data_IF_062515725919
#
_entry.id   IF_062515725919
#
_cell.length_a   1.000
_cell.length_b   1.000
_cell.length_c   1.000
_cell.angle_alpha   90.00
_cell.angle_beta   90.00
_cell.angle_gamma   90.00
#
_symmetry.space_group_name_H-M   'P 1'
#
loop_
_entity.id
_entity.type
_entity.pdbx_description
1 polymer ?
#
# COMPACT_ATOMS: atom_id res chain seq x y z
N UNK A 1 13.94 82.79 -32.79
CA UNK A 1 13.84 83.38 -30.83
C UNK A 1 13.87 82.20 -30.74
N UNK A 2 14.88 81.74 -29.58
CA UNK A 2 14.67 80.90 -28.27
C UNK A 2 15.08 79.51 -28.45
N UNK A 3 16.21 79.21 -28.19
CA UNK A 3 16.77 77.80 -27.87
C UNK A 3 16.19 77.20 -27.24
N UNK A 4 15.79 76.03 -26.77
CA UNK A 4 15.82 75.04 -25.51
C UNK A 4 17.03 73.60 -25.80
N UNK A 5 17.84 73.19 -25.19
CA UNK A 5 18.32 72.39 -25.38
C UNK A 5 18.11 71.73 -24.10
N UNK A 6 17.53 70.43 -24.65
CA UNK A 6 17.19 69.03 -23.60
C UNK A 6 18.23 68.42 -23.46
N UNK A 7 18.83 67.86 -22.27
CA UNK A 7 19.81 67.04 -21.89
C UNK A 7 19.46 65.34 -21.77
N UNK A 8 20.12 65.02 -22.54
CA UNK A 8 20.01 63.09 -22.27
C UNK A 8 20.63 62.47 -21.11
N UNK A 9 19.94 62.24 -20.33
CA UNK A 9 20.16 61.78 -19.14
C UNK A 9 20.07 60.10 -19.82
N UNK A 10 21.25 59.23 -19.75
CA UNK A 10 21.15 57.94 -20.03
C UNK A 10 21.29 57.56 -18.15
N UNK A 11 20.35 56.96 -17.72
CA UNK A 11 20.06 55.92 -16.71
C UNK A 11 20.52 54.49 -17.17
N UNK A 12 22.17 54.16 -16.84
CA UNK A 12 22.03 52.31 -16.74
C UNK A 12 21.30 51.71 -15.11
N UNK A 13 19.82 51.62 -16.08
CA UNK A 13 19.65 50.40 -15.20
C UNK A 13 20.55 48.74 -14.60
N UNK A 14 21.15 48.46 -13.92
CA UNK A 14 21.76 47.12 -13.32
C UNK A 14 20.23 46.75 -12.83
N UNK A 15 20.22 45.49 -14.10
CA UNK A 15 19.10 44.55 -13.53
C UNK A 15 20.56 43.41 -12.37
N UNK A 16 20.15 43.22 -11.67
CA UNK A 16 20.48 42.42 -10.80
C UNK A 16 19.51 40.81 -10.73
N UNK A 17 20.02 40.37 -11.71
CA UNK A 17 19.08 39.02 -11.95
C UNK A 17 19.51 38.15 -10.55
N UNK A 18 18.29 38.07 -9.88
CA UNK A 18 18.54 37.40 -8.61
C UNK A 18 18.22 35.52 -9.18
N UNK A 19 19.17 34.99 -9.70
CA UNK A 19 19.40 33.66 -9.31
C UNK A 19 18.98 32.97 -8.48
N UNK A 20 18.01 32.61 -7.85
CA UNK A 20 17.11 31.77 -7.26
C UNK A 20 18.03 30.57 -7.30
N UNK A 21 18.67 30.19 -6.62
CA UNK A 21 19.65 28.63 -6.85
C UNK A 21 18.47 28.04 -5.81
N UNK A 22 17.59 27.15 -6.42
CA UNK A 22 16.76 26.37 -5.88
C UNK A 22 18.13 25.06 -5.17
N UNK A 23 18.29 25.15 -3.82
CA UNK A 23 19.13 24.53 -3.16
C UNK A 23 18.22 23.23 -3.15
N UNK A 24 18.59 22.02 -4.55
CA UNK A 24 17.70 20.68 -4.13
C UNK A 24 17.89 20.44 -2.85
N UNK A 25 17.53 20.52 -1.51
CA UNK A 25 17.48 19.46 -0.41
C UNK A 25 17.32 18.26 -0.68
N UNK A 26 18.52 17.47 -1.06
CA UNK A 26 18.48 16.15 -0.98
C UNK A 26 17.96 15.46 0.20
N UNK A 27 17.13 14.64 0.16
CA UNK A 27 16.85 14.40 1.37
C UNK A 27 17.55 13.43 2.19
N UNK A 28 17.65 13.66 3.75
CA UNK A 28 18.34 13.09 4.86
C UNK A 28 18.06 11.34 4.22
N UNK A 29 19.24 10.53 4.19
CA UNK A 29 19.07 9.15 4.38
C UNK A 29 18.77 8.98 5.93
N UNK A 30 17.74 7.94 5.82
CA UNK A 30 17.41 7.16 7.15
C UNK A 30 18.88 6.44 7.78
N UNK A 31 18.50 6.62 8.94
CA UNK A 31 19.94 5.46 9.85
C UNK A 31 18.72 4.42 10.64
N UNK A 32 19.55 3.20 10.31
CA UNK A 32 18.76 1.67 10.28
C UNK A 32 18.11 2.07 11.57
N UNK A 33 18.52 2.16 12.63
CA UNK A 33 18.26 2.59 14.27
C UNK A 33 16.95 3.20 14.19
N UNK A 34 17.00 4.54 13.47
CA UNK A 34 15.82 5.50 13.27
C UNK A 34 14.35 4.87 12.88
N UNK A 35 14.75 3.99 11.70
CA UNK A 35 13.82 3.21 10.78
C UNK A 35 12.85 2.40 11.81
N UNK A 36 13.82 1.36 12.66
CA UNK A 36 13.29 0.28 13.51
C UNK A 36 12.54 0.89 14.78
N UNK A 37 13.15 1.87 15.63
CA UNK A 37 12.57 3.20 16.86
C UNK A 37 11.16 3.51 16.06
N UNK A 38 11.01 4.41 14.50
CA UNK A 38 9.34 4.63 14.44
C UNK A 38 9.02 3.92 14.38
N UNK A 39 9.05 2.35 14.11
CA UNK A 39 7.99 1.34 13.67
C UNK A 39 7.93 0.73 14.99
N UNK A 40 8.43 0.79 15.87
CA UNK A 40 8.32 0.49 16.80
C UNK A 40 7.97 0.75 18.10
N UNK A 41 7.98 2.07 18.12
CA UNK A 41 6.87 3.41 18.33
C UNK A 41 5.47 2.87 18.23
N UNK A 42 5.07 2.93 16.61
CA UNK A 42 3.99 3.07 15.92
C UNK A 42 3.22 1.44 16.67
N UNK A 43 4.15 0.72 16.50
CA UNK A 43 4.27 -1.20 16.64
C UNK A 43 3.22 -1.67 17.87
N UNK A 44 4.25 -0.70 18.99
CA UNK A 44 3.96 -0.91 20.56
C UNK A 44 2.92 -0.03 21.13
N UNK A 45 2.66 1.15 20.60
CA UNK A 45 0.83 1.66 20.75
C UNK A 45 -0.20 0.95 20.41
N UNK A 46 -0.06 0.37 19.46
CA UNK A 46 -1.51 -0.29 18.78
C UNK A 46 -1.01 -2.00 19.72
N UNK A 47 -0.15 -2.20 20.06
CA UNK A 47 -0.21 -3.71 20.77
C UNK A 47 -0.43 -3.08 22.10
N UNK A 48 -0.46 -2.23 22.54
CA UNK A 48 -0.48 -1.58 23.78
C UNK A 48 -2.25 -1.38 23.98
N UNK A 49 -2.70 -0.51 22.83
CA UNK A 49 -4.14 -0.29 22.69
C UNK A 49 -4.96 -1.20 22.52
N UNK A 50 -4.67 -2.40 21.94
CA UNK A 50 -5.50 -3.73 21.51
C UNK A 50 -5.01 -4.85 22.27
N UNK A 51 -4.79 -4.85 23.63
CA UNK A 51 -4.12 -6.22 24.14
C UNK A 51 -4.91 -7.15 24.10
N UNK A 52 -6.21 -7.45 23.49
CA UNK A 52 -7.02 -8.48 23.06
C UNK A 52 -7.13 -8.69 21.29
N UNK A 53 -6.35 -9.19 21.19
CA UNK A 53 -5.98 -9.66 19.32
C UNK A 53 -7.69 -9.99 19.22
N UNK A 54 -8.46 -10.73 19.91
CA UNK A 54 -10.07 -11.46 19.41
C UNK A 54 -10.84 -9.86 19.42
N UNK A 55 -10.72 -9.02 20.13
CA UNK A 55 -11.51 -7.91 20.31
C UNK A 55 -12.25 -7.65 19.41
N UNK A 56 -13.21 -7.09 18.94
CA UNK A 56 -14.17 -6.33 17.57
C UNK A 56 -13.61 -5.33 17.61
N UNK A 57 -13.61 -4.59 16.27
CA UNK A 57 -13.18 -2.87 15.76
C UNK A 57 -14.35 -2.60 15.51
N UNK A 58 -14.97 -1.71 16.69
CA UNK A 58 -15.75 -0.67 16.34
C UNK A 58 -15.59 0.16 14.93
N UNK A 59 -17.11 0.27 14.98
CA UNK A 59 -17.20 1.20 12.87
C UNK A 59 -18.06 2.05 13.47
N UNK A 60 -17.93 2.94 13.59
CA UNK A 60 -18.48 4.14 14.95
C UNK A 60 -19.80 4.77 13.76
N UNK A 61 -19.40 5.16 12.31
CA UNK A 61 -19.59 5.78 11.16
C UNK A 61 -21.38 4.86 10.82
N UNK A 62 -20.94 3.16 10.68
CA UNK A 62 -22.07 2.90 10.52
C UNK A 62 -22.50 1.92 12.01
N UNK A 63 -22.44 2.33 13.26
CA UNK A 63 -22.76 1.74 14.36
C UNK A 63 -22.97 0.46 14.53
N UNK A 64 -21.51 -0.48 14.25
CA UNK A 64 -21.39 -1.95 13.84
C UNK A 64 -20.18 -2.03 14.77
N UNK A 65 -19.73 -3.19 14.92
CA UNK A 65 -18.23 -3.95 15.28
C UNK A 65 -18.43 -4.94 14.62
N UNK A 66 -17.05 -5.16 13.80
CA UNK A 66 -17.00 -5.53 12.76
C UNK A 66 -15.73 -7.21 13.79
N UNK A 67 -15.49 -8.01 13.50
CA UNK A 67 -14.52 -9.01 14.21
C UNK A 67 -13.61 -8.81 13.87
N UNK A 68 -12.28 -9.07 14.54
CA UNK A 68 -11.28 -8.32 14.14
C UNK A 68 -10.07 -9.23 12.91
N UNK A 69 -10.73 -10.60 12.49
CA UNK A 69 -10.20 -11.32 11.29
C UNK A 69 -11.17 -10.77 9.90
N UNK A 70 -10.76 -9.12 9.86
CA UNK A 70 -11.41 -8.70 8.45
C UNK A 70 -9.79 -8.21 8.19
N UNK A 71 -10.02 -7.69 6.95
CA UNK A 71 -8.39 -7.06 5.66
C UNK A 71 -7.99 -6.35 6.30
N UNK A 72 -8.74 -5.37 7.16
CA UNK A 72 -7.74 -4.33 7.98
C UNK A 72 -6.89 -4.60 8.94
N UNK A 73 -7.10 -5.60 9.77
CA UNK A 73 -6.66 -6.25 10.96
C UNK A 73 -5.38 -7.16 10.02
N UNK A 74 -6.10 -7.82 8.93
CA UNK A 74 -5.18 -8.59 8.18
C UNK A 74 -3.73 -7.87 7.86
N UNK A 75 -4.05 -6.89 7.10
CA UNK A 75 -3.11 -6.29 6.53
C UNK A 75 -2.05 -5.89 7.41
N UNK A 76 -2.57 -5.52 8.80
CA UNK A 76 -1.61 -5.07 9.54
C UNK A 76 -0.55 -6.30 10.45
N UNK A 77 -1.15 -7.55 10.11
CA UNK A 77 -0.39 -8.59 10.73
C UNK A 77 0.54 -8.88 9.16
N UNK A 78 0.64 -8.78 8.16
CA UNK A 78 1.34 -8.90 7.12
C UNK A 78 2.31 -7.65 7.51
N UNK A 79 2.39 -6.16 7.82
CA UNK A 79 3.28 -5.57 8.22
C UNK A 79 3.99 -6.26 9.41
N UNK A 80 3.11 -6.55 10.85
CA UNK A 80 3.67 -6.96 11.74
C UNK A 80 4.77 -8.31 11.28
N UNK A 81 4.32 -9.24 10.86
CA UNK A 81 5.14 -10.64 10.13
C UNK A 81 6.58 -10.03 9.19
N UNK A 82 6.54 -9.17 8.64
CA UNK A 82 7.67 -8.62 8.11
C UNK A 82 8.60 -7.49 8.70
N UNK A 83 7.89 -6.80 9.66
CA UNK A 83 8.87 -6.59 10.61
C UNK A 83 9.66 -7.43 11.44
N UNK A 84 8.70 -8.38 11.99
CA UNK A 84 9.14 -9.69 12.98
C UNK A 84 10.57 -10.12 11.89
N UNK A 85 10.62 -10.02 10.68
CA UNK A 85 11.70 -10.46 10.06
C UNK A 85 13.09 -9.92 10.27
N UNK A 86 12.96 -8.61 10.35
CA UNK A 86 14.24 -7.63 10.61
C UNK A 86 14.45 -7.58 12.05
N UNK A 87 13.31 -7.38 13.48
CA UNK A 87 13.31 -7.39 14.35
C UNK A 87 12.85 -8.14 14.82
N UNK A 88 13.01 -9.87 15.39
CA UNK A 88 12.54 -10.71 15.53
C UNK A 88 12.27 -10.95 17.20
N UNK A 89 11.08 -9.78 17.83
CA UNK A 89 10.71 -9.97 18.86
C UNK A 89 9.67 -10.96 19.12
N UNK A 90 9.75 -11.90 20.20
CA UNK A 90 8.85 -12.84 19.93
C UNK A 90 7.35 -12.65 20.65
N UNK A 91 7.26 -11.39 21.04
CA UNK A 91 5.85 -11.06 21.70
C UNK A 91 5.48 -10.15 20.39
N UNK A 92 6.21 -9.96 18.79
CA UNK A 92 5.34 -9.79 17.74
C UNK A 92 4.90 -11.25 17.42
N UNK A 93 5.72 -12.24 16.88
CA UNK A 93 5.38 -13.83 16.86
C UNK A 93 4.02 -14.14 17.31
N UNK A 94 4.27 -14.20 18.77
CA UNK A 94 2.69 -14.57 19.88
C UNK A 94 1.75 -13.62 19.53
N UNK A 95 1.86 -12.15 19.29
CA UNK A 95 0.65 -11.66 19.19
C UNK A 95 -0.24 -12.28 17.74
N UNK A 96 0.61 -12.26 16.49
CA UNK A 96 -0.32 -12.48 15.54
C UNK A 96 -0.93 -14.18 15.71
N UNK A 97 -0.40 -15.24 16.67
CA UNK A 97 -0.77 -16.23 16.89
C UNK A 97 -2.04 -16.19 17.66
N UNK A 98 -1.94 -15.42 18.67
CA UNK A 98 -3.18 -15.16 19.55
C UNK A 98 -4.10 -14.82 19.15
N UNK A 99 -3.75 -13.94 17.79
CA UNK A 99 -5.11 -13.22 16.83
C UNK A 99 -5.77 -14.55 16.24
N UNK A 100 -5.20 -15.56 15.40
CA UNK A 100 -5.33 -16.69 14.71
C UNK A 100 -6.11 -17.46 15.37
N UNK A 101 -5.61 -18.18 16.74
CA UNK A 101 -6.39 -18.36 17.97
C UNK A 101 -7.60 -18.33 18.36
N UNK A 102 -7.88 -17.01 18.56
CA UNK A 102 -9.00 -16.23 18.92
C UNK A 102 -10.00 -16.30 17.95
N UNK A 103 -9.81 -16.18 16.84
CA UNK A 103 -10.58 -16.67 15.77
C UNK A 103 -10.62 -18.35 15.66
N UNK A 104 -10.19 -19.29 15.75
CA UNK A 104 -9.60 -20.72 16.05
C UNK A 104 -9.17 -20.74 14.19
N UNK A 105 -8.92 -19.81 13.48
CA UNK A 105 -7.80 -20.02 12.26
C UNK A 105 -9.32 -19.81 11.05
N UNK A 106 -10.44 -19.16 11.55
CA UNK A 106 -11.51 -19.23 10.66
C UNK A 106 -11.70 -17.95 9.91
N UNK A 107 -11.98 -18.27 8.90
CA UNK A 107 -12.43 -17.02 7.70
C UNK A 107 -13.71 -16.07 8.16
N UNK A 108 -13.42 -15.02 8.12
CA UNK A 108 -14.94 -14.01 8.23
C UNK A 108 -15.60 -14.01 7.30
N UNK A 109 -16.87 -14.89 6.99
CA UNK A 109 -17.94 -15.05 5.95
C UNK A 109 -17.85 -16.91 5.75
N UNK A 110 -16.81 -17.55 6.88
CA UNK A 110 -16.68 -19.05 6.61
C UNK A 110 -16.06 -19.43 5.51
N UNK A 111 -15.59 -20.49 5.26
CA UNK A 111 -14.56 -21.36 4.14
C UNK A 111 -15.35 -21.40 3.03
N UNK A 112 -16.68 -20.97 2.77
CA UNK A 112 -16.79 -21.17 1.71
C UNK A 112 -16.83 -19.78 0.85
N UNK A 113 -16.41 -18.76 1.67
CA UNK A 113 -16.14 -17.40 1.15
C UNK A 113 -15.45 -17.35 0.18
N UNK A 114 -15.50 -16.57 -1.13
CA UNK A 114 -15.02 -16.23 -2.64
C UNK A 114 -14.91 -14.73 -2.35
N UNK A 115 -14.96 -14.02 -1.04
CA UNK A 115 -14.74 -12.62 -1.25
C UNK A 115 -13.30 -12.44 -0.40
N UNK A 116 -12.33 -11.36 -1.69
CA UNK A 116 -10.87 -11.23 -1.29
C UNK A 116 -10.58 -10.40 0.26
N UNK A 117 -12.04 -9.56 1.03
CA UNK A 117 -11.53 -8.92 1.87
C UNK A 117 -11.39 -10.37 3.24
N UNK A 118 -12.25 -11.08 3.04
CA UNK A 118 -12.08 -12.49 3.84
C UNK A 118 -11.08 -13.03 4.02
N UNK A 119 -10.29 -13.16 2.38
CA UNK A 119 -9.21 -14.38 2.69
C UNK A 119 -8.18 -13.44 3.38
N UNK A 120 -7.89 -12.26 3.15
CA UNK A 120 -6.31 -11.30 3.64
C UNK A 120 -5.86 -12.12 4.41
N UNK A 121 -6.78 -12.33 5.87
CA UNK A 121 -5.84 -12.98 7.15
C UNK A 121 -5.38 -14.16 6.94
N UNK A 122 -5.70 -15.14 5.41
CA UNK A 122 -4.88 -16.00 5.21
C UNK A 122 -3.66 -16.12 4.65
N UNK A 123 -3.30 -14.78 4.43
CA UNK A 123 -1.80 -14.79 4.37
C UNK A 123 -0.91 -15.15 5.68
N UNK A 124 -1.26 -14.45 7.14
CA UNK A 124 -0.77 -14.32 8.03
C UNK A 124 -0.78 -15.86 8.81
N UNK A 125 -2.16 -16.67 8.35
CA UNK A 125 -2.20 -17.77 8.76
C UNK A 125 -1.63 -18.79 7.90
N UNK A 126 -1.30 -19.06 7.08
CA UNK A 126 -0.38 -19.72 6.11
C UNK A 126 1.46 -19.69 6.42
N UNK A 127 1.62 -17.94 7.07
CA UNK A 127 2.95 -17.71 7.33
C UNK A 127 3.10 -18.42 8.42
N UNK A 128 2.05 -18.39 9.48
CA UNK A 128 2.57 -19.70 11.05
C UNK A 128 2.25 -20.64 10.60
N UNK A 129 1.97 -21.15 9.79
CA UNK A 129 1.87 -22.49 9.44
C UNK A 129 2.97 -23.05 9.23
N UNK A 130 3.78 -21.77 8.05
CA UNK A 130 4.98 -22.51 7.78
C UNK A 130 6.07 -22.49 8.74
N UNK A 131 5.65 -21.88 10.25
CA UNK A 131 6.93 -21.56 11.16
C UNK A 131 6.37 -22.94 12.15
N UNK A 132 4.72 -23.48 11.85
CA UNK A 132 4.55 -24.49 12.88
C UNK A 132 3.32 -24.81 12.58
N UNK A 133 3.69 -26.44 12.00
CA UNK A 133 2.44 -26.94 10.93
C UNK A 133 1.69 -27.42 12.13
N UNK A 134 0.66 -26.91 12.19
CA UNK A 134 -0.88 -27.22 12.50
C UNK A 134 -2.39 -27.15 11.55
N UNK A 135 -2.78 -28.13 11.27
CA UNK A 135 -3.70 -28.47 9.96
C UNK A 135 -4.58 -26.98 10.16
N UNK A 136 -5.33 -26.61 11.30
CA UNK A 136 -6.05 -25.70 12.01
C UNK A 136 -6.08 -24.38 11.41
N UNK A 137 -4.63 -24.60 11.54
CA UNK A 137 -4.09 -22.73 10.70
C UNK A 137 -4.78 -22.84 9.47
N UNK A 138 -4.49 -23.82 8.58
CA UNK A 138 -4.96 -23.25 6.95
C UNK A 138 -6.26 -24.11 6.67
N UNK A 139 -6.51 -25.31 6.67
CA UNK A 139 -8.08 -25.69 6.80
C UNK A 139 -8.73 -24.77 5.82
N UNK A 140 -9.14 -23.73 6.89
CA UNK A 140 -10.54 -22.72 6.74
C UNK A 140 -10.09 -21.92 5.31
N UNK A 141 -8.74 -21.23 5.59
CA UNK A 141 -8.19 -20.80 4.22
C UNK A 141 -7.96 -21.31 2.77
N UNK A 142 -7.13 -22.88 2.80
CA UNK A 142 -7.20 -23.52 2.03
C UNK A 142 -8.78 -23.87 1.00
N UNK A 143 -9.43 -24.33 2.21
CA UNK A 143 -11.53 -24.97 1.93
C UNK A 143 -11.38 -23.90 1.20
N UNK A 144 -11.48 -22.64 1.80
CA UNK A 144 -11.96 -21.33 0.64
C UNK A 144 -11.47 -21.15 -1.20
N UNK A 145 -10.08 -21.32 -1.00
CA UNK A 145 -9.34 -21.57 -2.43
C UNK A 145 -9.85 -22.49 -3.01
N UNK A 146 -9.95 -23.52 -2.64
CA UNK A 146 -10.09 -25.27 -3.45
C UNK A 146 -11.19 -25.05 -3.78
N UNK A 147 -12.27 -24.35 -3.17
CA UNK A 147 -13.82 -24.50 -3.49
C UNK A 147 -13.60 -23.03 -4.78
N UNK A 148 -13.15 -22.10 -4.72
CA UNK A 148 -12.32 -21.33 -5.82
C UNK A 148 -12.12 -21.84 -6.86
N UNK A 149 -10.78 -22.88 -6.80
CA UNK A 149 -10.36 -23.73 -7.60
C UNK A 149 -11.01 -24.53 -8.42
N UNK A 150 -12.03 -25.47 -7.71
CA UNK A 150 -12.87 -26.76 -8.32
C UNK A 150 -14.36 -25.61 -9.32
N UNK A 151 -14.03 -24.49 -9.79
CA UNK A 151 -14.85 -23.73 -10.64
C UNK A 151 -13.95 -22.79 -11.84
N UNK A 152 -14.84 -22.67 -12.80
CA UNK A 152 -14.03 -22.38 -13.67
C UNK A 152 -14.36 -20.11 -13.44
N UNK A 153 -14.77 -19.90 -12.46
CA UNK A 153 -15.29 -18.61 -12.15
C UNK A 153 -13.89 -17.90 -11.99
N UNK A 154 -13.68 -16.93 -12.79
CA UNK A 154 -12.41 -16.48 -12.45
C UNK A 154 -12.77 -14.71 -12.04
N UNK A 155 -14.07 -14.28 -11.77
CA UNK A 155 -14.02 -12.70 -11.85
C UNK A 155 -14.69 -12.18 -10.33
N UNK A 156 -14.37 -12.76 -9.72
CA UNK A 156 -14.51 -12.80 -7.82
C UNK A 156 -13.37 -11.10 -8.07
N UNK A 157 -12.51 -10.95 -8.34
CA UNK A 157 -11.79 -9.81 -7.88
C UNK A 157 -12.18 -8.51 -8.92
N UNK A 158 -13.60 -7.91 -8.88
CA UNK A 158 -14.04 -6.84 -9.60
C UNK A 158 -13.53 -5.91 -8.89
N UNK A 159 -12.46 -5.33 -7.91
CA UNK A 159 -12.09 -4.29 -7.51
C UNK A 159 -10.50 -4.37 -7.49
N UNK A 160 -9.75 -3.80 -7.45
CA UNK A 160 -8.23 -3.39 -7.68
C UNK A 160 -7.49 -3.66 -6.16
N UNK A 161 -8.08 -3.56 -4.98
CA UNK A 161 -7.73 -3.89 -3.65
C UNK A 161 -7.77 -5.17 -3.36
N UNK A 162 -8.88 -6.21 -4.09
CA UNK A 162 -8.62 -7.57 -3.83
C UNK A 162 -7.52 -8.24 -4.34
N UNK A 163 -6.59 -7.68 -5.17
CA UNK A 163 -5.35 -7.98 -5.72
C UNK A 163 -4.58 -8.47 -3.93
N UNK A 164 -4.60 -7.45 -3.81
CA UNK A 164 -3.21 -6.99 -2.31
C UNK A 164 -4.36 -8.40 -1.39
N UNK A 165 -5.52 -8.63 -1.21
CA UNK A 165 -6.27 -8.93 -0.14
C UNK A 165 -6.30 -10.58 -0.42
N UNK A 166 -6.11 -10.96 -1.78
CA UNK A 166 -6.42 -12.51 -1.97
C UNK A 166 -5.04 -13.39 -2.54
N UNK A 167 -4.49 -12.50 -3.68
CA UNK A 167 -4.03 -13.03 -4.75
C UNK A 167 -2.58 -13.85 -4.68
N UNK A 168 -1.87 -13.03 -3.00
CA UNK A 168 -1.07 -14.08 -2.36
C UNK A 168 -1.44 -14.75 -1.54
N UNK A 169 -2.52 -15.50 -1.42
CA UNK A 169 -2.99 -16.56 -0.75
C UNK A 169 -2.50 -17.57 -1.57
N UNK A 170 -2.64 -17.24 -2.81
CA UNK A 170 -2.76 -18.59 -4.16
C UNK A 170 -1.43 -18.84 -4.58
N UNK A 171 -0.60 -17.18 -3.98
CA UNK A 171 1.06 -18.18 -4.41
C UNK A 171 1.64 -18.66 -3.09
N UNK A 172 1.04 -18.49 -1.81
CA UNK A 172 1.58 -19.02 -0.33
C UNK A 172 1.31 -20.87 -0.33
N UNK A 173 0.05 -20.63 -1.00
CA UNK A 173 -0.85 -22.04 -1.46
C UNK A 173 -0.06 -23.03 -2.06
N UNK A 174 0.28 -22.46 -3.18
CA UNK A 174 0.82 -22.78 -4.65
C UNK A 174 1.93 -23.79 -4.20
N UNK A 175 2.99 -22.77 -2.92
CA UNK A 175 4.45 -23.10 -2.66
C UNK A 175 4.43 -24.26 -1.25
N UNK A 176 3.33 -24.35 -0.95
CA UNK A 176 2.76 -24.99 0.37
C UNK A 176 2.77 -26.46 -0.19
N UNK A 177 1.28 -26.58 -0.98
CA UNK A 177 1.01 -27.68 -1.69
C UNK A 177 1.91 -28.18 -2.98
N UNK A 178 2.93 -27.52 -3.38
CA UNK A 178 3.80 -27.29 -4.89
C UNK A 178 2.56 -27.99 -6.06
N UNK A 179 1.57 -26.99 -5.76
CA UNK A 179 0.82 -27.31 -7.11
C UNK A 179 0.87 -26.04 -7.30
N UNK A 180 1.32 -26.11 -8.56
CA UNK A 180 1.77 -24.88 -9.86
C UNK A 180 0.13 -24.08 -10.10
N UNK A 181 -0.66 -24.69 -10.10
CA UNK A 181 -2.28 -24.50 -10.72
C UNK A 181 -2.80 -23.35 -9.81
N UNK A 182 -2.73 -22.99 -8.45
CA UNK A 182 -2.87 -21.72 -7.79
C UNK A 182 -1.72 -20.35 -8.18
N UNK A 183 -1.21 -20.52 -8.77
CA UNK A 183 -0.06 -19.74 -9.29
C UNK A 183 -0.90 -19.03 -10.68
N UNK A 184 -0.95 -20.11 -11.63
CA UNK A 184 -2.07 -20.17 -12.94
C UNK A 184 -3.21 -19.40 -12.91
N UNK A 185 -4.00 -19.81 -11.84
CA UNK A 185 -5.84 -19.51 -11.43
C UNK A 185 -5.36 -17.89 -11.06
N UNK A 186 -4.84 -17.63 -10.05
CA UNK A 186 -4.25 -16.25 -9.40
C UNK A 186 -4.00 -15.26 -10.61
N UNK A 187 -3.16 -15.97 -11.73
CA UNK A 187 -3.02 -14.76 -13.18
C UNK A 187 -4.04 -14.76 -13.86
N UNK A 188 -5.24 -15.87 -14.04
CA UNK A 188 -6.10 -15.86 -14.67
C UNK A 188 -7.09 -14.73 -14.04
N UNK A 189 -7.27 -14.54 -13.18
CA UNK A 189 -7.85 -13.78 -12.18
C UNK A 189 -7.56 -12.34 -12.17
N UNK A 190 -5.77 -12.14 -12.29
CA UNK A 190 -5.36 -10.99 -12.20
C UNK A 190 -5.44 -10.25 -13.44
N UNK A 191 -5.46 -10.92 -14.53
CA UNK A 191 -5.43 -11.01 -15.91
C UNK A 191 -7.49 -10.46 -16.07
N UNK A 192 -8.20 -10.90 -15.92
CA UNK A 192 -9.61 -10.50 -15.62
C UNK A 192 -9.39 -9.50 -15.34
N UNK A 193 -9.09 -9.07 -14.03
CA UNK A 193 -9.01 -7.60 -13.35
C UNK A 193 -8.65 -6.71 -14.18
N UNK A 194 -7.04 -7.31 -14.64
CA UNK A 194 -6.70 -5.83 -15.66
C UNK A 194 -7.60 -5.72 -16.75
N UNK A 195 -8.11 -6.67 -17.63
CA UNK A 195 -8.36 -6.44 -18.90
C UNK A 195 -9.91 -6.99 -19.25
N UNK A 196 -10.67 -7.16 -18.54
CA UNK A 196 -11.88 -7.18 -18.09
C UNK A 196 -12.87 -6.37 -17.56
N UNK A 197 -12.76 -6.85 -15.89
CA UNK A 197 -13.62 -5.79 -15.11
C UNK A 197 -13.94 -4.26 -15.48
N UNK A 198 -14.71 -3.97 -15.34
CA UNK A 198 -15.30 -2.53 -15.31
C UNK A 198 -15.97 -2.62 -16.76
N UNK A 199 -15.45 -1.57 -17.74
CA UNK A 199 -16.06 -1.49 -19.03
C UNK A 199 -14.91 -1.70 -20.09
N UNK A 200 -13.96 -1.31 -19.90
CA UNK A 200 -12.57 -1.59 -20.59
C UNK A 200 -11.53 -2.71 -19.81
N UNK A 201 -11.78 -3.30 -18.60
CA UNK A 201 -10.76 -3.44 -17.65
C UNK A 201 -11.01 -2.32 -16.73
N UNK A 202 -9.47 -2.55 -15.97
CA UNK A 202 -9.30 -1.98 -14.24
C UNK A 202 -8.17 -1.21 -14.85
N UNK A 203 -7.36 -1.17 -15.55
CA UNK A 203 -5.89 -0.71 -15.63
C UNK A 203 -6.00 0.07 -17.25
N UNK A 204 -5.47 1.26 -17.19
CA UNK A 204 -5.69 2.22 -17.80
C UNK A 204 -3.77 2.22 -18.74
N UNK A 205 -3.38 1.83 -19.71
CA UNK A 205 -2.26 1.75 -20.40
C UNK A 205 -1.56 3.15 -20.71
N UNK A 206 -2.97 4.06 -20.91
CA UNK A 206 -2.37 5.56 -21.28
C UNK A 206 -1.77 5.98 -19.92
N UNK A 207 -2.63 5.83 -19.05
CA UNK A 207 -1.48 6.53 -17.80
C UNK A 207 -1.19 5.75 -16.46
N UNK A 208 -1.04 4.37 -17.05
CA UNK A 208 -0.19 3.45 -15.88
C UNK A 208 -0.95 3.15 -14.70
N UNK A 209 -2.27 3.74 -14.32
CA UNK A 209 -2.65 3.09 -13.60
C UNK A 209 -3.68 2.68 -13.62
N UNK A 210 -4.70 2.22 -12.44
CA UNK A 210 -5.86 1.40 -12.71
C UNK A 210 -6.65 2.49 -11.40
N UNK A 211 -8.42 2.52 -12.35
CA UNK A 211 -9.88 2.51 -11.45
C UNK A 211 -9.63 1.83 -10.54
N UNK A 212 -10.24 2.40 -9.55
CA UNK A 212 -10.87 1.12 -8.24
C UNK A 212 -11.75 0.00 -8.58
N UNK A 213 -12.62 0.32 -9.45
CA UNK A 213 -13.90 -0.61 -9.63
C UNK A 213 -14.54 0.06 -11.18
N UNK A 214 -15.46 -0.87 -11.20
CA UNK A 214 -16.46 -0.11 -12.67
C UNK A 214 -16.89 1.08 -11.96
N UNK A 215 -17.81 1.53 -10.83
CA UNK A 215 -17.77 2.96 -10.38
C UNK A 215 -17.27 3.70 -10.77
N UNK A 216 -16.05 3.83 -10.75
CA UNK A 216 -14.82 4.57 -10.81
C UNK A 216 -14.09 4.90 -12.42
N UNK A 217 -14.49 4.23 -13.06
CA UNK A 217 -13.91 3.58 -14.65
C UNK A 217 -14.61 4.75 -15.61
N UNK A 218 -14.09 5.08 -16.61
CA UNK A 218 -14.78 6.25 -17.45
C UNK A 218 -16.53 6.07 -17.77
N UNK A 219 -17.49 6.65 -17.68
CA UNK A 219 -17.39 8.16 -17.98
C UNK A 219 -17.41 9.17 -16.60
N UNK A 220 -17.31 8.15 -15.72
CA UNK A 220 -15.94 8.58 -14.35
C UNK A 220 -15.55 9.69 -13.99
N UNK A 221 -15.71 11.05 -13.62
CA UNK A 221 -13.86 11.99 -13.58
C UNK A 221 -13.92 12.68 -12.19
N UNK A 222 -12.86 12.56 -11.91
CA UNK A 222 -12.65 13.80 -10.77
C UNK A 222 -13.26 14.82 -11.17
N UNK A 223 -13.14 16.28 -9.72
CA UNK A 223 -13.74 17.75 -10.15
C UNK A 223 -13.27 18.23 -11.53
N UNK A 224 -11.86 18.21 -11.70
CA UNK A 224 -11.07 18.85 -12.72
C UNK A 224 -11.47 18.43 -13.99
N UNK A 225 -11.73 17.07 -13.96
CA UNK A 225 -12.17 16.13 -15.39
C UNK A 225 -11.61 15.28 -15.76
N UNK A 226 -10.33 15.16 -14.87
CA UNK A 226 -9.61 13.91 -15.21
C UNK A 226 -9.74 12.30 -14.45
N UNK A 227 -9.55 11.32 -14.88
CA UNK A 227 -10.00 10.16 -14.51
C UNK A 227 -9.22 10.02 -12.98
N UNK A 228 -10.82 9.43 -12.25
CA UNK A 228 -10.50 8.70 -10.99
C UNK A 228 -9.30 7.74 -10.45
N UNK A 229 -7.89 8.36 -9.95
CA UNK A 229 -7.09 7.28 -9.64
C UNK A 229 -6.40 7.77 -8.22
N UNK A 230 -7.36 7.00 -7.67
CA UNK A 230 -7.29 6.67 -6.00
C UNK A 230 -5.73 6.32 -5.82
N UNK A 231 -5.02 6.79 -4.99
CA UNK A 231 -3.84 6.38 -4.27
C UNK A 231 -3.54 5.58 -3.68
N UNK A 232 -4.42 5.08 -2.96
CA UNK A 232 -4.16 3.93 -1.91
C UNK A 232 -4.84 2.65 -2.58
N UNK A 233 -5.76 2.60 -3.46
CA UNK A 233 -6.23 1.59 -4.81
C UNK A 233 -5.15 1.31 -5.23
N UNK A 234 -4.16 2.33 -5.95
CA UNK A 234 -3.21 1.72 -6.81
C UNK A 234 -2.15 1.37 -5.51
N UNK A 235 -1.90 1.69 -4.94
CA UNK A 235 -0.92 1.33 -3.64
C UNK A 235 -1.16 -0.49 -3.25
N UNK A 236 -2.48 -0.77 -3.04
CA UNK A 236 -2.90 -1.96 -3.17
C UNK A 236 -2.06 -2.93 -4.29
N UNK A 237 -2.05 -2.32 -5.49
CA UNK A 237 -1.55 -3.22 -6.76
C UNK A 237 -0.36 -3.50 -6.36
N UNK A 238 0.19 -1.92 -6.34
CA UNK A 238 1.89 -2.38 -6.29
C UNK A 238 2.26 -3.57 -5.30
N UNK A 239 1.25 -3.16 -4.01
CA UNK A 239 2.22 -4.54 -2.77
C UNK A 239 1.36 -5.55 -3.24
N UNK A 240 0.71 -5.99 -4.03
CA UNK A 240 -0.02 -6.90 -4.77
C UNK A 240 1.21 -7.39 -5.55
N UNK A 241 1.86 -6.71 -6.20
CA UNK A 241 3.18 -6.97 -7.25
C UNK A 241 4.06 -7.35 -6.41
N UNK A 242 4.10 -7.06 -5.48
CA UNK A 242 5.71 -7.13 -4.76
C UNK A 242 5.29 -8.55 -4.34
N UNK A 243 3.83 -8.46 -3.39
CA UNK A 243 3.83 -10.08 -2.70
C UNK A 243 4.23 -10.74 -3.33
N UNK A 244 3.38 -11.17 -4.83
CA UNK A 244 3.61 -11.98 -5.96
C UNK A 244 5.14 -12.53 -6.30
N UNK A 245 5.65 -11.57 -6.48
CA UNK A 245 7.40 -11.59 -7.26
C UNK A 245 8.17 -12.13 -6.13
N UNK A 246 7.56 -12.03 -4.83
CA UNK A 246 8.75 -12.39 -3.84
C UNK A 246 8.19 -14.07 -3.49
N UNK A 247 6.80 -14.60 -3.78
CA UNK A 247 6.11 -15.73 -3.84
C UNK A 247 6.51 -16.50 -4.89
N UNK A 248 6.82 -16.04 -6.17
CA UNK A 248 6.95 -16.58 -7.82
C UNK A 248 8.31 -17.70 -7.62
N UNK A 249 8.20 -18.84 -8.32
CA UNK A 249 9.52 -19.71 -8.46
C UNK A 249 9.51 -18.88 -10.10
N UNK A 250 11.19 -19.17 -9.83
CA UNK A 250 12.09 -18.61 -11.10
C UNK A 250 11.50 -19.43 -12.87
N UNK A 251 10.94 -20.52 -12.70
CA UNK A 251 10.01 -21.16 -13.96
C UNK A 251 8.97 -20.42 -14.11
N UNK A 252 8.39 -19.61 -13.74
CA UNK A 252 7.52 -18.97 -13.98
C UNK A 252 7.04 -17.55 -14.90
N UNK A 253 7.97 -17.44 -15.34
CA UNK A 253 9.02 -16.28 -16.28
C UNK A 253 7.62 -14.88 -16.91
N UNK A 254 7.11 -15.75 -17.75
CA UNK A 254 5.67 -15.34 -18.14
C UNK A 254 4.94 -14.67 -16.61
N UNK A 255 4.47 -14.96 -15.91
CA UNK A 255 4.06 -14.43 -14.52
C UNK A 255 4.94 -13.23 -13.92
N UNK A 256 6.42 -13.56 -14.18
CA UNK A 256 7.30 -12.44 -13.54
C UNK A 256 7.48 -11.35 -14.25
N UNK A 257 7.58 -11.75 -15.55
CA UNK A 257 8.13 -10.41 -16.08
C UNK A 257 6.76 -9.76 -16.03
N UNK A 258 5.15 -10.22 -16.61
CA UNK A 258 4.06 -8.93 -15.96
C UNK A 258 4.12 -8.84 -14.86
N UNK A 259 4.28 -8.95 -13.80
CA UNK A 259 4.71 -8.25 -12.24
C UNK A 259 5.53 -7.49 -12.31
N UNK A 260 6.95 -7.84 -12.71
CA UNK A 260 7.66 -7.03 -13.00
C UNK A 260 7.36 -5.72 -13.51
N UNK A 261 7.19 -5.52 -14.36
CA UNK A 261 6.56 -4.56 -15.33
C UNK A 261 5.50 -3.88 -14.99
N UNK A 262 4.57 -4.74 -14.72
CA UNK A 262 3.56 -3.53 -13.69
C UNK A 262 4.19 -3.01 -12.29
N UNK A 263 4.69 -3.40 -12.03
CA UNK A 263 5.81 -2.71 -10.73
C UNK A 263 6.00 -1.63 -11.01
N UNK A 264 6.66 -2.02 -11.94
CA UNK A 264 8.19 -0.68 -12.65
C UNK A 264 7.47 0.28 -13.12
N UNK A 265 6.66 0.17 -14.05
CA UNK A 265 5.44 0.83 -14.84
C UNK A 265 4.79 2.03 -13.97
N UNK A 266 4.33 1.31 -12.90
CA UNK A 266 3.32 1.85 -11.69
C UNK A 266 4.31 2.78 -11.29
N UNK A 267 5.52 2.10 -10.78
CA UNK A 267 6.26 3.11 -9.96
C UNK A 267 7.04 3.97 -10.76
N UNK A 268 6.98 4.06 -11.76
CA UNK A 268 7.42 5.11 -12.90
C UNK A 268 6.49 6.26 -13.42
N UNK A 269 5.40 5.97 -12.78
CA UNK A 269 3.94 6.74 -13.23
C UNK A 269 3.82 7.54 -11.91
N UNK A 270 3.79 6.95 -10.89
CA UNK A 270 3.69 7.63 -9.50
C UNK A 270 4.50 8.53 -9.31
N UNK A 271 5.96 8.50 -9.82
CA UNK A 271 7.15 9.70 -8.73
C UNK A 271 6.78 10.81 -9.66
N UNK A 272 6.65 11.38 -10.79
CA UNK A 272 6.20 12.55 -10.75
C UNK A 272 4.85 13.30 -9.68
N UNK A 273 4.36 12.30 -9.45
CA UNK A 273 2.59 13.42 -8.91
C UNK A 273 3.45 12.93 -7.23
N UNK A 274 4.46 12.53 -6.74
CA UNK A 274 5.01 13.48 -5.59
C UNK A 274 4.51 14.93 -5.38
N UNK A 275 4.25 15.01 -4.37
CA UNK A 275 4.29 16.20 -3.90
C UNK A 275 5.60 16.89 -2.84
N UNK A 276 5.54 18.17 -3.21
CA UNK A 276 7.11 19.01 -2.03
C UNK A 276 7.16 18.30 -1.17
N UNK A 277 5.99 17.85 -0.37
CA UNK A 277 6.45 17.34 1.42
C UNK A 277 6.57 15.80 1.75
N UNK A 278 6.58 15.44 0.33
CA UNK A 278 7.30 13.81 0.19
C UNK A 278 5.51 12.97 -0.09
N UNK A 279 4.63 13.09 0.27
CA UNK A 279 3.53 12.49 -0.03
C UNK A 279 2.79 12.22 -1.09
N UNK A 280 2.27 11.28 -1.47
CA UNK A 280 0.73 11.41 -2.35
C UNK A 280 -0.23 12.08 -2.05
N UNK A 281 -0.97 12.42 -2.88
CA UNK A 281 -2.76 12.89 -2.66
C UNK A 281 -3.53 11.57 -2.47
N UNK A 282 -4.50 12.13 -2.22
CA UNK A 282 -5.42 10.64 -1.92
C UNK A 282 -6.15 10.35 -3.69
N UNK A 283 -6.57 11.57 -4.58
CA UNK A 283 -6.55 10.85 -6.01
C UNK A 283 -4.88 12.02 -6.61
N UNK A 284 -4.48 10.92 -7.43
CA UNK A 284 -3.68 11.00 -8.09
C UNK A 284 -3.41 11.95 -9.34
N UNK A 285 -4.97 12.19 -9.74
CA UNK A 285 -4.77 13.20 -11.07
C UNK A 285 -5.82 14.43 -10.62
N UNK A 286 -5.89 14.41 -9.22
CA UNK A 286 -6.82 16.13 -9.34
C UNK A 286 -6.17 16.27 -7.72
N UNK A 287 -5.01 16.99 -7.63
CA UNK A 287 -4.57 17.34 -6.28
C UNK A 287 -5.09 18.40 -5.60
N UNK A 288 -6.37 19.08 -6.25
CA UNK A 288 -7.32 20.00 -5.92
C UNK A 288 -8.69 18.95 -4.64
N UNK A 289 -8.48 17.78 -5.43
CA UNK A 289 -9.94 17.01 -4.68
C UNK A 289 -9.42 16.49 -3.67
N UNK A 290 -9.53 17.05 -2.41
CA UNK A 290 -9.29 16.50 -1.19
C UNK A 290 -7.06 16.33 -0.69
N UNK A 291 -6.66 17.14 -1.46
CA UNK A 291 -5.40 17.32 -1.15
C UNK A 291 -4.78 17.37 -0.02
N UNK A 292 -3.54 16.71 0.27
CA UNK A 292 -2.83 17.06 1.28
C UNK A 292 -2.28 15.36 1.79
N UNK A 293 -2.31 15.71 2.79
CA UNK A 293 -1.13 14.34 3.44
C UNK A 293 -1.20 13.31 3.48
N UNK A 294 -1.42 11.93 3.39
CA UNK A 294 -2.08 11.08 3.43
C UNK A 294 -1.33 9.37 3.15
N UNK A 295 -1.32 8.65 4.66
CA UNK A 295 0.08 8.17 4.87
C UNK A 295 -0.47 6.88 4.16
N UNK A 296 -1.35 6.10 3.50
CA UNK A 296 -1.43 4.79 3.59
C UNK A 296 -1.31 4.41 1.76
N UNK A 297 -1.72 5.27 0.93
CA UNK A 297 -0.95 5.28 -0.40
C UNK A 297 0.61 5.81 -0.44
N UNK A 298 0.90 6.42 0.06
CA UNK A 298 2.59 7.32 0.42
C UNK A 298 2.99 5.94 1.06
N UNK A 299 2.53 5.41 1.77
CA UNK A 299 3.54 3.69 2.36
C UNK A 299 3.67 2.76 1.32
N UNK A 300 2.67 2.54 0.46
CA UNK A 300 2.53 1.39 -0.75
C UNK A 300 3.27 2.02 -1.41
N UNK A 301 3.38 3.17 -1.94
CA UNK A 301 4.02 3.61 -2.78
C UNK A 301 5.53 3.29 -2.75
N UNK A 302 5.82 3.69 -1.41
CA UNK A 302 7.47 3.76 -1.11
C UNK A 302 7.93 2.13 -0.67
N UNK A 303 6.90 1.09 0.07
CA UNK A 303 7.24 -0.01 -0.04
C UNK A 303 7.44 -0.73 -1.71
N UNK A 304 6.87 -0.40 -2.67
CA UNK A 304 7.14 -1.12 -3.67
C UNK A 304 8.42 -0.29 -4.61
N UNK A 305 8.58 0.81 -4.61
CA UNK A 305 9.76 1.41 -4.97
C UNK A 305 11.01 0.94 -4.31
N UNK A 306 10.55 0.57 -2.66
CA UNK A 306 12.18 0.17 -1.62
C UNK A 306 12.30 -1.28 -1.82
N UNK A 307 10.64 -2.24 -2.77
CA UNK A 307 11.69 -3.09 -2.82
C UNK A 307 11.89 -3.58 -4.24
N UNK A 308 11.32 -2.31 -5.23
CA UNK A 308 11.89 -2.54 -6.60
C UNK A 308 13.44 -2.58 -6.21
N UNK A 309 13.92 -1.11 -6.05
CA UNK A 309 15.45 -0.87 -5.70
C UNK A 309 16.53 -2.44 -5.16
N UNK A 310 15.70 -2.51 -3.83
CA UNK A 310 16.38 -3.80 -3.53
C UNK A 310 16.33 -5.34 -4.18
N UNK A 311 15.27 -5.28 -5.03
CA UNK A 311 15.51 -6.50 -6.44
C UNK A 311 16.58 -6.05 -7.28
N UNK A 312 16.80 -4.45 -7.50
CA UNK A 312 17.42 -3.85 -8.48
C UNK A 312 16.77 -4.09 -10.09
N UNK A 313 15.05 -3.41 -9.39
CA UNK A 313 14.15 -3.71 -10.77
C UNK A 313 14.18 -2.36 -11.16
N UNK A 314 14.68 -1.41 -10.12
CA UNK A 314 14.70 0.19 -10.39
C UNK A 314 16.15 0.72 -9.81
N UNK A 315 16.23 1.89 -10.83
CA UNK A 315 17.62 2.67 -10.52
C UNK A 315 17.68 3.70 -8.95
N UNK A 316 18.15 2.81 -7.76
CA UNK A 316 18.33 3.16 -6.99
C UNK A 316 18.77 5.08 -6.65
N UNK A 317 19.72 5.70 -7.52
CA UNK A 317 20.29 7.38 -7.37
C UNK A 317 19.03 7.88 -8.46
N UNK A 318 17.71 6.98 -8.89
CA UNK A 318 16.57 7.86 -8.90
C UNK A 318 15.36 7.74 -7.68
N UNK A 319 15.47 6.41 -7.30
CA UNK A 319 14.52 6.30 -6.52
C UNK A 319 14.94 6.59 -5.03
N UNK A 320 15.90 5.99 -4.48
CA UNK A 320 15.98 6.02 -3.07
C UNK A 320 16.07 8.14 -2.48
N UNK A 321 16.51 9.07 -3.09
CA UNK A 321 16.05 10.47 -3.06
C UNK A 321 14.44 10.29 -2.91
N UNK A 322 13.70 10.04 -3.63
CA UNK A 322 11.75 9.96 -3.63
C UNK A 322 10.95 9.02 -2.11
N UNK A 323 11.80 7.64 -2.12
CA UNK A 323 11.69 6.80 -1.11
C UNK A 323 11.79 7.55 0.35
N UNK A 324 13.04 8.29 0.52
CA UNK A 324 14.13 8.72 1.80
C UNK A 324 12.97 9.75 2.34
N UNK A 325 12.51 10.85 1.19
CA UNK A 325 11.91 11.90 1.68
C UNK A 325 10.46 11.30 1.86
N UNK A 326 9.60 10.70 1.06
CA UNK A 326 8.40 9.79 1.94
C UNK A 326 8.23 9.52 2.89
N UNK A 327 9.63 8.37 3.15
CA UNK A 327 9.43 8.03 4.94
C UNK A 327 9.65 8.97 5.47
N UNK A 328 11.01 9.78 5.56
CA UNK A 328 11.19 10.84 6.71
C UNK A 328 9.56 11.63 6.67
N UNK A 329 9.11 12.32 5.73
CA UNK A 329 7.88 12.79 5.98
C UNK A 329 6.54 12.13 6.86
N UNK A 330 6.36 10.73 6.51
CA UNK A 330 5.24 9.97 7.02
C UNK A 330 6.11 9.67 8.61
N UNK A 331 7.54 9.44 8.92
CA UNK A 331 7.68 9.96 10.49
C UNK A 331 7.64 10.81 10.86
N UNK A 332 8.15 11.93 10.37
CA UNK A 332 7.93 13.38 10.92
C UNK A 332 6.81 13.79 11.06
N UNK A 333 5.59 13.89 10.38
CA UNK A 333 4.25 14.28 10.55
C UNK A 333 3.26 13.52 10.67
N UNK A 334 3.18 12.31 10.61
CA UNK A 334 2.07 11.35 10.75
C UNK A 334 2.55 10.80 12.50
N UNK A 335 3.59 10.19 12.52
CA UNK A 335 3.69 9.56 13.40
C UNK A 335 3.91 10.34 15.01
N UNK A 336 2.69 10.18 16.04
CA UNK A 336 2.93 11.01 16.97
C UNK A 336 4.13 10.22 18.33
N UNK A 337 4.15 11.38 19.09
CA UNK A 337 5.41 11.06 19.96
C UNK A 337 4.99 9.82 20.81
N UNK A 338 3.56 9.41 20.97
CA UNK A 338 2.90 8.06 21.87
C UNK A 338 2.87 6.99 20.91
N UNK A 339 3.15 7.41 19.42
CA UNK A 339 2.97 6.14 18.61
C UNK A 339 1.69 6.06 17.82
N UNK A 340 1.07 6.62 17.95
CA UNK A 340 -0.37 6.77 17.10
C UNK A 340 0.27 7.47 15.81
N UNK A 341 -0.68 7.20 14.69
CA UNK A 341 -0.09 7.57 13.08
C UNK A 341 -1.52 8.21 12.82
N UNK A 342 -1.06 9.32 12.73
CA UNK A 342 -1.91 10.58 11.78
C UNK A 342 -2.15 10.18 10.27
N UNK A 343 -2.79 11.05 9.67
CA UNK A 343 -3.04 11.35 8.37
C UNK A 343 -3.46 9.87 7.50
N UNK A 344 -3.87 9.09 8.26
CA UNK A 344 -4.41 7.68 7.66
C UNK A 344 -5.88 7.80 7.11
N UNK A 345 -6.37 7.76 5.86
CA UNK A 345 -7.84 7.79 5.17
C UNK A 345 -8.57 6.71 5.72
N UNK A 346 -9.52 6.96 6.20
CA UNK A 346 -10.35 5.83 6.26
C UNK A 346 -10.88 4.91 5.27
N UNK A 347 -11.74 3.47 5.67
CA UNK A 347 -12.04 2.92 4.72
C UNK A 347 -12.58 3.43 4.16
N UNK A 348 -12.84 2.88 2.65
CA UNK A 348 -13.54 3.42 1.57
C UNK A 348 -12.98 2.76 0.60
N UNK A 349 -13.42 3.77 -0.84
CA UNK A 349 -13.16 3.18 -2.26
C UNK A 349 -12.87 4.67 -3.48
N UNK A 350 -12.60 5.32 -3.01
CA UNK A 350 -12.33 7.38 -3.32
C UNK A 350 -11.81 8.12 -2.65
N UNK A 351 -11.44 9.26 -3.56
CA UNK A 351 -10.59 10.42 -2.49
C UNK A 351 -11.27 10.31 -1.37
N UNK A 352 -12.98 10.74 -1.49
CA UNK A 352 -13.78 11.57 -0.21
C UNK A 352 -13.72 10.73 0.59
N UNK A 353 -13.90 9.56 0.90
CA UNK A 353 -13.52 8.55 2.01
C UNK A 353 -12.80 8.91 3.59
N UNK A 354 -13.81 9.30 4.69
CA UNK A 354 -12.96 9.89 5.72
C UNK A 354 -12.46 11.13 5.57
N UNK A 355 -12.31 11.77 4.87
CA UNK A 355 -12.34 13.09 5.04
C UNK A 355 -13.52 14.14 6.10
N UNK A 356 -12.15 15.19 6.39
CA UNK A 356 -10.66 15.91 5.64
C UNK A 356 -9.79 15.11 6.98
N UNK A 357 -8.93 14.08 6.10
CA UNK A 357 -7.46 13.58 7.00
C UNK A 357 -6.96 14.20 7.49
N UNK A 358 -7.08 14.44 8.81
CA UNK A 358 -5.38 15.66 9.40
C UNK A 358 -4.53 14.67 10.62
N UNK A 359 -3.58 15.08 11.16
CA UNK A 359 -2.77 14.48 12.00
C UNK A 359 -3.25 13.80 12.96
N UNK A 360 -4.79 14.73 13.78
CA UNK A 360 -5.37 13.90 15.06
C UNK A 360 -6.69 12.63 14.57
N UNK A 361 -7.10 13.08 13.25
CA UNK A 361 -7.96 11.84 12.50
C UNK A 361 -7.87 10.35 13.21
N UNK A 362 -8.70 10.23 13.98
CA UNK A 362 -8.31 8.09 13.89
C UNK A 362 -9.46 7.88 13.05
N UNK A 363 -8.92 6.99 11.83
CA UNK A 363 -9.80 6.61 11.47
C UNK A 363 -10.72 5.25 11.37
N UNK A 364 -11.91 4.91 11.03
CA UNK A 364 -12.60 3.85 11.38
C UNK A 364 -11.81 2.73 11.96
N UNK A 365 -11.01 2.16 11.17
CA UNK A 365 -9.91 1.47 11.20
C UNK A 365 -8.54 1.95 11.19
N UNK A 366 -7.59 1.75 12.78
CA UNK A 366 -6.30 2.37 12.96
C UNK A 366 -5.22 1.06 11.97
N UNK A 367 -6.02 -0.62 11.96
CA UNK A 367 -4.83 -1.48 11.90
C UNK A 367 -4.14 -1.15 10.50
N UNK A 368 -4.79 -0.97 9.40
CA UNK A 368 -4.45 -1.31 8.15
C UNK A 368 -3.05 0.35 7.61
N UNK A 369 -3.45 1.37 8.33
CA UNK A 369 -2.78 2.34 8.29
C UNK A 369 -0.87 1.68 8.87
N UNK A 370 -1.34 1.48 9.80
CA UNK A 370 0.19 0.81 10.38
C UNK A 370 0.62 -0.25 9.83
N UNK A 371 0.27 -1.41 9.12
CA UNK A 371 0.21 -2.53 8.29
C UNK A 371 0.79 -1.63 7.00
N UNK A 372 0.71 -0.97 6.59
CA UNK A 372 0.93 -0.09 5.31
C UNK A 372 2.85 0.41 5.76
N UNK A 373 2.27 1.09 7.14
CA UNK A 373 3.86 2.00 7.56
C UNK A 373 4.81 1.10 7.69
N UNK A 374 4.60 -0.16 8.08
CA UNK A 374 5.33 -1.45 8.81
C UNK A 374 5.96 -2.35 7.33
N UNK A 375 4.94 -2.21 6.30
CA UNK A 375 5.23 -2.56 5.10
C UNK A 375 6.78 -2.08 4.58
N UNK A 376 6.45 -0.81 4.15
CA UNK A 376 7.11 0.43 4.05
C UNK A 376 8.76 0.26 4.59
N UNK A 377 8.41 0.58 5.70
CA UNK A 377 9.84 0.37 6.92
C UNK A 377 10.90 -0.56 6.40
N UNK A 378 10.14 -1.74 6.48
CA UNK A 378 10.55 -2.77 6.74
C UNK A 378 11.64 -3.16 4.98
N UNK A 379 11.15 -2.36 4.06
CA UNK A 379 11.94 -2.11 2.86
C UNK A 379 12.52 -1.53 2.50
N UNK A 380 12.32 -0.04 3.44
CA UNK A 380 12.98 1.23 4.07
C UNK A 380 14.59 0.05 4.32
N UNK A 381 14.33 -0.31 5.60
CA UNK A 381 15.30 -0.70 6.57
C UNK A 381 16.12 -1.30 5.69
N UNK A 382 15.80 -2.74 5.16
CA UNK A 382 16.41 -3.70 3.87
C UNK A 382 17.62 -2.46 2.60
N UNK A 383 16.99 -1.54 2.39
CA UNK A 383 17.73 -0.50 1.68
C UNK A 383 18.95 -0.05 2.11
N UNK A 384 18.67 0.19 3.41
CA UNK A 384 19.93 1.14 4.10
C UNK A 384 20.88 0.09 4.14
N UNK A 385 21.96 0.68 3.79
CA UNK A 385 23.56 -0.37 3.82
C UNK A 385 23.78 -0.52 5.51
#
# INVERSE_FOLDING_TARGET
MINYLTKLLLGAGLMMALSATACSHVPETPEKKDVLAAMELANDYFMKKWPDTGEGIPYPSRNKVYQSNIWTRGVYYEGLIDFYQINPKPEYLQYAIDWGEKHAWNLRGNAATRNADNQCCGQTYIYLYNLDPKPERIDSIKASIDAMMATDKIDDWWWIDALQMAMPVFGQLSLLTGDESYFDRAYEMYLYTKNKHGRKGLYNPEDGLWWRDKDFDPPYTEPNGEDCYWSRGNGWVVAAMVRMLELLPENLQEQRQEYTEMLTGMCETVVPLQREDGFWNVSLHDPDNYGGKELTGTALFVYGMAYGVNKGFLDENRYKPVIYKAWNAMVNDCLHSDGFLGYVQSTGKEPKEGQPVTYDSVPDFEDYGLGCFLLAGTEVYKMIE
#
